data_IF_004343226977
#
_entry.id   IF_004343226977
#
_cell.length_a   1.000
_cell.length_b   1.000
_cell.length_c   1.000
_cell.angle_alpha   90.00
_cell.angle_beta   90.00
_cell.angle_gamma   90.00
#
_symmetry.space_group_name_H-M   'P 1'
#
loop_
_entity.id
_entity.type
_entity.pdbx_description
1 polymer ?
#
# COMPACT_ATOMS: atom_id res chain seq x y z
N UNK A 1 28.76 -0.02 14.09
CA UNK A 1 27.62 -0.61 14.31
C UNK A 1 26.47 0.70 12.88
N UNK A 2 25.47 -0.35 12.43
CA UNK A 2 24.57 0.22 10.94
C UNK A 2 24.30 1.85 11.36
N UNK A 3 23.90 2.01 12.82
CA UNK A 3 23.58 3.49 13.10
C UNK A 3 24.40 3.76 14.52
N UNK A 4 24.87 5.02 14.59
CA UNK A 4 26.02 5.83 15.52
C UNK A 4 25.41 6.84 15.67
N UNK A 5 25.46 7.42 16.74
CA UNK A 5 25.62 9.12 16.93
C UNK A 5 26.35 9.93 17.22
N UNK A 6 26.95 10.94 17.13
CA UNK A 6 27.90 12.31 17.17
C UNK A 6 27.72 13.15 17.19
N UNK A 7 27.54 13.63 18.47
CA UNK A 7 26.87 14.96 18.95
C UNK A 7 25.19 14.97 18.08
N UNK A 8 24.70 16.35 17.44
CA UNK A 8 23.49 15.75 17.03
C UNK A 8 23.51 14.79 15.65
N UNK A 9 24.77 14.43 15.14
CA UNK A 9 24.74 13.68 13.51
C UNK A 9 24.39 12.12 13.85
N UNK A 10 23.22 11.52 13.57
CA UNK A 10 22.59 10.14 13.59
C UNK A 10 23.31 9.94 12.05
N UNK A 11 24.33 8.61 12.21
CA UNK A 11 25.38 7.88 11.00
C UNK A 11 24.57 6.89 10.49
N UNK A 12 24.09 6.56 9.50
CA UNK A 12 23.54 5.25 8.99
C UNK A 12 24.54 4.98 7.96
N UNK A 13 24.99 3.93 8.24
CA UNK A 13 26.26 3.26 7.59
C UNK A 13 25.70 1.76 7.32
N UNK A 14 25.81 1.22 6.16
CA UNK A 14 25.63 0.14 5.32
C UNK A 14 24.17 -0.32 5.63
N UNK A 15 23.59 -1.33 5.31
CA UNK A 15 22.52 -1.51 5.55
C UNK A 15 21.45 -0.86 6.72
N UNK A 16 19.84 -0.33 5.98
CA UNK A 16 19.15 -0.09 7.39
C UNK A 16 17.89 -0.91 7.50
N UNK A 17 17.87 -2.19 7.79
CA UNK A 17 17.01 -3.06 7.79
C UNK A 17 15.95 -3.34 9.25
N UNK A 18 15.08 -4.24 8.97
CA UNK A 18 14.47 -4.35 10.19
C UNK A 18 15.34 -4.62 11.96
N UNK A 19 16.34 -5.07 11.91
CA UNK A 19 16.79 -5.28 12.65
C UNK A 19 17.94 -4.13 13.36
N UNK A 20 17.42 -3.04 12.55
CA UNK A 20 18.02 -1.70 13.24
C UNK A 20 16.87 -0.69 12.91
N UNK A 21 15.78 -0.95 13.29
CA UNK A 21 14.40 -0.23 13.69
C UNK A 21 15.25 0.98 14.89
N UNK A 22 14.58 0.16 16.04
CA UNK A 22 15.01 0.75 17.13
C UNK A 22 16.90 1.44 17.30
N UNK A 23 17.57 1.41 17.06
CA UNK A 23 18.66 2.52 16.94
C UNK A 23 18.32 3.81 16.81
N UNK A 24 18.05 4.00 15.89
CA UNK A 24 17.57 5.58 16.01
C UNK A 24 17.02 6.28 16.71
N UNK A 25 16.29 5.26 16.69
CA UNK A 25 15.18 5.90 18.09
C UNK A 25 16.10 6.62 19.47
N UNK A 26 16.45 5.20 19.69
CA UNK A 26 17.54 5.81 20.76
C UNK A 26 19.07 6.33 20.92
N UNK A 27 19.37 6.96 19.68
CA UNK A 27 20.37 8.03 19.37
C UNK A 27 19.61 9.37 19.06
N UNK A 28 18.01 9.38 18.84
CA UNK A 28 17.51 10.50 18.51
C UNK A 28 16.93 11.21 20.29
N UNK A 29 16.62 9.44 20.94
CA UNK A 29 16.30 10.53 22.36
C UNK A 29 17.41 11.17 22.75
N UNK A 30 18.38 10.10 23.21
CA UNK A 30 20.20 10.56 23.43
C UNK A 30 20.37 12.13 22.99
N UNK A 31 20.09 12.22 21.59
CA UNK A 31 20.54 13.47 21.32
C UNK A 31 19.31 14.49 21.62
N UNK A 32 18.20 14.60 21.58
CA UNK A 32 17.07 15.35 22.24
C UNK A 32 17.10 16.19 23.38
N UNK A 33 16.52 14.72 24.56
CA UNK A 33 16.20 14.48 25.57
C UNK A 33 17.72 14.36 26.66
N UNK A 34 18.39 13.88 26.10
CA UNK A 34 19.83 13.84 27.00
C UNK A 34 20.88 15.05 26.72
N UNK A 35 21.18 15.60 25.33
CA UNK A 35 22.19 16.46 25.46
C UNK A 35 21.43 17.36 24.70
N UNK A 36 20.07 17.79 24.91
CA UNK A 36 19.08 18.74 25.08
C UNK A 36 19.78 19.52 23.08
N UNK A 37 20.02 18.91 21.94
CA UNK A 37 19.75 19.69 20.64
C UNK A 37 18.51 19.58 19.94
N UNK A 38 18.59 20.81 19.61
CA UNK A 38 17.17 21.38 18.97
C UNK A 38 17.24 21.21 16.95
N UNK A 39 18.28 20.54 16.77
CA UNK A 39 18.74 20.15 15.20
C UNK A 39 19.36 19.29 15.07
N UNK A 40 19.18 18.02 14.36
CA UNK A 40 19.31 16.54 14.39
C UNK A 40 19.52 16.48 12.60
N UNK A 41 20.76 16.29 12.20
CA UNK A 41 21.55 15.82 10.76
C UNK A 41 21.01 14.36 11.09
N UNK A 42 20.77 13.25 10.10
CA UNK A 42 20.11 12.25 9.55
C UNK A 42 21.33 12.24 8.03
N UNK A 43 22.73 11.60 8.95
CA UNK A 43 23.67 10.90 7.68
C UNK A 43 23.33 10.20 7.00
N UNK A 44 22.67 9.83 5.66
CA UNK A 44 22.41 8.36 5.08
C UNK A 44 23.60 8.38 4.17
N UNK A 45 24.58 9.33 4.02
CA UNK A 45 25.65 9.31 3.11
C UNK A 45 25.83 8.00 2.52
N UNK A 46 26.52 7.28 3.81
CA UNK A 46 27.38 5.96 3.99
C UNK A 46 26.48 4.46 3.93
N UNK A 47 24.83 4.69 3.52
CA UNK A 47 23.84 4.09 3.51
C UNK A 47 23.85 3.38 2.38
N UNK A 48 24.26 2.09 2.29
CA UNK A 48 24.15 1.01 1.09
C UNK A 48 22.88 0.43 0.79
N UNK A 49 21.94 0.24 1.91
CA UNK A 49 20.53 -0.19 1.23
C UNK A 49 19.67 0.49 2.20
N UNK A 50 18.24 0.80 2.13
CA UNK A 50 16.99 1.02 3.49
C UNK A 50 16.07 0.54 2.64
N UNK A 51 15.14 -0.15 3.86
CA UNK A 51 13.47 -0.76 3.59
C UNK A 51 12.45 0.02 4.20
N UNK A 52 11.27 0.16 3.55
CA UNK A 52 10.28 0.40 3.68
C UNK A 52 9.98 0.70 5.62
N UNK A 53 10.22 -0.51 6.09
CA UNK A 53 8.99 -0.54 7.46
C UNK A 53 9.92 0.32 8.45
N UNK A 54 11.69 0.10 8.44
CA UNK A 54 12.35 1.17 9.28
C UNK A 54 12.28 2.95 8.89
N UNK A 55 12.07 2.71 7.58
CA UNK A 55 12.02 3.94 7.06
C UNK A 55 10.55 4.76 7.25
N UNK A 56 9.65 4.09 7.42
CA UNK A 56 8.49 4.62 8.05
C UNK A 56 8.55 5.46 9.06
N UNK A 57 8.75 4.07 10.10
CA UNK A 57 9.17 4.18 11.66
C UNK A 57 10.09 5.39 11.52
N UNK A 58 11.15 5.69 11.23
CA UNK A 58 11.61 6.64 11.13
C UNK A 58 11.04 8.30 11.21
N UNK A 59 10.58 8.47 9.70
CA UNK A 59 9.62 9.18 9.44
C UNK A 59 8.68 10.01 10.06
N UNK A 60 7.69 8.82 10.64
CA UNK A 60 7.03 9.55 11.72
C UNK A 60 7.30 10.05 12.97
N UNK A 61 8.50 9.50 13.35
CA UNK A 61 8.83 10.12 14.66
C UNK A 61 9.92 11.23 14.08
N UNK A 62 10.82 11.38 13.28
CA UNK A 62 11.32 12.59 12.86
C UNK A 62 9.99 13.95 12.40
N UNK A 63 8.35 13.21 12.28
CA UNK A 63 7.39 14.15 11.86
C UNK A 63 7.04 14.53 13.12
N UNK A 64 7.01 13.76 14.12
CA UNK A 64 6.30 14.19 15.25
C UNK A 64 7.66 14.99 16.26
N UNK A 65 8.81 15.04 16.28
CA UNK A 65 10.02 16.08 16.48
C UNK A 65 10.00 17.53 16.19
N UNK A 66 9.59 17.28 14.69
CA UNK A 66 9.11 18.59 14.54
C UNK A 66 8.16 19.38 14.81
N UNK A 67 6.79 18.89 15.08
CA UNK A 67 5.96 19.60 15.54
C UNK A 67 6.33 19.89 17.20
N UNK A 68 7.16 19.33 17.88
CA UNK A 68 7.82 19.58 19.01
C UNK A 68 9.07 20.62 18.83
N UNK A 69 9.10 20.83 18.01
CA UNK A 69 10.03 22.16 17.68
C UNK A 69 11.72 21.66 17.16
N UNK A 70 11.89 20.34 16.92
CA UNK A 70 13.46 20.13 16.44
C UNK A 70 13.45 19.88 15.22
N UNK A 71 14.45 20.68 14.66
CA UNK A 71 14.93 20.79 13.40
C UNK A 71 15.65 19.71 12.58
N UNK A 72 15.49 19.11 11.72
CA UNK A 72 15.94 18.00 11.18
C UNK A 72 16.36 17.93 10.09
N UNK A 73 17.94 17.98 9.69
CA UNK A 73 18.36 17.86 7.91
C UNK A 73 18.64 16.49 7.85
N UNK A 74 18.74 15.86 6.27
CA UNK A 74 18.55 15.25 5.54
C UNK A 74 20.06 14.89 4.74
N UNK A 75 21.39 14.52 4.57
CA UNK A 75 21.92 13.56 3.89
C UNK A 75 21.75 12.52 3.34
N UNK A 76 21.56 12.82 1.86
CA UNK A 76 20.94 11.50 1.33
C UNK A 76 22.57 10.61 1.02
N UNK A 77 22.18 9.54 1.06
CA UNK A 77 22.84 8.30 0.57
C UNK A 77 24.09 8.84 -0.73
N UNK A 78 24.95 8.34 -0.51
CA UNK A 78 25.81 8.78 -1.74
C UNK A 78 25.57 7.76 -3.41
N UNK A 79 25.04 6.67 -3.05
CA UNK A 79 24.50 5.73 -3.73
C UNK A 79 23.04 6.65 -4.75
N UNK A 80 23.36 6.99 -5.76
CA UNK A 80 22.50 7.42 -6.48
C UNK A 80 21.04 6.86 -6.62
N UNK A 81 20.98 5.47 -7.23
CA UNK A 81 20.25 4.98 -6.49
C UNK A 81 19.17 4.77 -5.56
N UNK A 82 19.90 4.69 -4.71
CA UNK A 82 19.61 4.93 -3.20
C UNK A 82 18.82 6.28 -2.88
N UNK A 83 19.65 7.36 -3.31
CA UNK A 83 18.82 8.53 -3.19
C UNK A 83 17.52 8.77 -4.00
N UNK A 84 17.99 8.01 -5.26
CA UNK A 84 16.45 8.49 -5.73
C UNK A 84 15.47 7.73 -5.21
N UNK A 85 15.40 6.00 -4.45
CA UNK A 85 14.59 5.62 -3.65
C UNK A 85 14.08 6.33 -2.72
N UNK A 86 15.14 7.08 -2.27
CA UNK A 86 14.53 7.97 -0.78
C UNK A 86 13.55 9.74 -1.31
N UNK A 87 13.72 9.64 -2.86
CA UNK A 87 13.03 11.07 -3.04
C UNK A 87 11.39 10.34 -3.69
N UNK A 88 11.58 8.92 -4.40
CA UNK A 88 10.37 8.59 -5.55
C UNK A 88 9.48 7.99 -4.23
N UNK A 89 10.21 7.07 -2.77
CA UNK A 89 9.44 6.67 -1.90
C UNK A 89 8.37 7.94 -0.72
N UNK A 90 9.33 9.31 -1.21
CA UNK A 90 8.65 10.14 -0.18
C UNK A 90 9.30 10.31 1.24
N UNK A 91 10.34 9.33 1.48
CA UNK A 91 11.27 9.75 2.45
C UNK A 91 11.30 10.73 2.73
N UNK A 92 12.04 10.92 1.61
CA UNK A 92 12.94 12.39 1.91
C UNK A 92 12.01 14.05 2.34
N UNK A 93 11.58 13.68 1.78
CA UNK A 93 10.29 14.77 2.17
C UNK A 93 10.16 14.92 3.52
N UNK A 94 9.46 13.59 4.07
CA UNK A 94 8.93 13.20 5.39
C UNK A 94 10.03 13.36 6.15
N UNK A 95 11.67 13.45 5.96
CA UNK A 95 12.53 13.55 6.59
C UNK A 95 13.12 14.63 6.62
N UNK A 96 12.82 15.65 5.63
CA UNK A 96 13.43 17.18 5.60
C UNK A 96 12.49 18.31 4.01
N UNK A 97 10.76 18.43 5.22
CA UNK A 97 10.08 18.95 3.95
C UNK A 97 10.59 20.39 3.15
N UNK A 98 11.22 20.86 4.18
CA UNK A 98 12.19 21.87 3.44
C UNK A 98 13.00 22.11 2.10
N UNK A 99 13.66 21.49 2.01
CA UNK A 99 14.76 20.65 1.26
C UNK A 99 13.85 20.04 -0.08
N UNK A 100 13.14 19.19 0.37
CA UNK A 100 12.70 17.91 -0.81
C UNK A 100 10.92 18.74 -0.57
N UNK A 101 10.75 18.25 -1.97
CA UNK A 101 9.31 18.40 -2.72
C UNK A 101 8.84 17.23 -2.55
N UNK A 102 7.77 17.19 -2.06
CA UNK A 102 6.49 15.76 -2.42
C UNK A 102 7.13 15.15 -3.46
N UNK A 103 6.76 13.71 -3.35
CA UNK A 103 6.70 12.79 -4.57
C UNK A 103 5.94 12.62 -5.25
N UNK A 104 6.16 13.44 -6.54
CA UNK A 104 5.57 13.00 -7.87
C UNK A 104 5.33 11.82 -8.31
N UNK A 105 6.40 10.83 -7.77
CA UNK A 105 5.88 8.79 -8.42
C UNK A 105 4.96 8.79 -8.27
N UNK A 106 4.38 8.00 -9.85
CA UNK A 106 3.02 7.18 -9.63
C UNK A 106 3.12 6.19 -10.45
N UNK A 107 4.57 5.15 -9.86
CA UNK A 107 4.31 3.78 -10.11
C UNK A 107 3.21 3.24 -9.48
N UNK A 108 3.04 1.78 -10.49
CA UNK A 108 2.12 1.21 -9.92
C UNK A 108 2.47 -0.24 -9.19
N UNK A 109 3.96 -0.31 -9.10
CA UNK A 109 3.98 -1.44 -7.98
C UNK A 109 4.86 -0.58 -7.46
N UNK A 110 5.21 0.53 -6.83
CA UNK A 110 4.88 0.86 -5.22
C UNK A 110 4.36 2.52 -5.50
N UNK A 111 3.63 2.21 -4.14
CA UNK A 111 2.64 3.82 -3.51
C UNK A 111 3.80 4.80 -2.98
N UNK A 112 4.74 5.54 -3.21
CA UNK A 112 5.16 6.21 -2.35
C UNK A 112 4.03 6.42 -0.83
N UNK A 113 5.25 6.65 0.50
CA UNK A 113 4.51 7.05 1.26
C UNK A 113 3.73 7.95 1.29
N UNK A 114 2.44 8.09 2.15
CA UNK A 114 1.49 8.67 1.79
C UNK A 114 1.54 9.33 3.08
N UNK A 115 1.14 10.31 3.26
CA UNK A 115 0.15 11.39 4.87
C UNK A 115 -1.49 10.78 4.53
N UNK A 116 -1.95 10.86 5.96
CA UNK A 116 -3.39 11.13 6.19
C UNK A 116 -3.70 11.26 7.21
N UNK A 117 -4.78 12.65 7.56
CA UNK A 117 -4.84 13.00 8.95
C UNK A 117 -6.15 13.24 9.45
N UNK A 118 -6.97 12.99 8.09
CA UNK A 118 -8.25 12.63 8.09
C UNK A 118 -9.36 11.69 7.36
N UNK A 119 -10.47 11.30 7.62
CA UNK A 119 -11.30 10.55 7.16
C UNK A 119 -11.19 10.33 5.92
N UNK A 120 -11.09 11.75 4.98
CA UNK A 120 -10.86 12.14 3.43
C UNK A 120 -9.91 12.02 3.35
N UNK A 121 -8.60 12.26 3.53
CA UNK A 121 -7.41 12.09 3.33
C UNK A 121 -7.10 10.37 3.20
N UNK A 122 -7.74 9.13 4.38
CA UNK A 122 -7.98 8.02 4.55
C UNK A 122 -8.57 7.84 2.97
N UNK A 123 -9.77 7.88 3.11
CA UNK A 123 -10.32 7.15 1.82
C UNK A 123 -9.48 7.68 0.69
N UNK A 124 -9.32 8.76 0.37
CA UNK A 124 -7.99 9.04 -0.95
C UNK A 124 -6.97 8.36 -1.32
N UNK A 125 -6.34 7.96 0.14
CA UNK A 125 -4.87 7.41 0.20
C UNK A 125 -5.26 5.77 -0.43
N UNK A 126 -6.44 5.25 0.62
CA UNK A 126 -6.77 4.05 0.62
C UNK A 126 -7.08 3.37 -0.56
N UNK A 127 -7.88 4.50 -1.74
CA UNK A 127 -8.37 4.47 -3.35
C UNK A 127 -7.34 4.35 -4.06
N UNK A 128 -6.27 5.22 -3.74
CA UNK A 128 -5.32 5.30 -4.48
C UNK A 128 -4.52 3.61 -4.50
N UNK A 129 -4.45 3.30 -3.37
CA UNK A 129 -3.92 1.88 -3.21
C UNK A 129 -4.19 0.96 -3.74
N UNK A 130 -5.65 0.48 -3.52
CA UNK A 130 -6.76 -0.15 -4.19
C UNK A 130 -6.81 -0.48 -6.06
N UNK A 131 -6.62 1.23 -6.40
CA UNK A 131 -6.53 1.29 -7.72
C UNK A 131 -5.17 1.09 -8.74
N UNK A 132 -3.70 1.01 -7.73
CA UNK A 132 -2.57 0.60 -8.17
C UNK A 132 -2.49 -0.70 -8.00
N UNK A 133 -3.17 -1.12 -7.11
CA UNK A 133 -2.77 -2.57 -6.83
C UNK A 133 -3.47 -3.51 -8.21
N UNK A 134 -5.14 -3.04 -8.51
CA UNK A 134 -5.56 -4.08 -9.45
C UNK A 134 -5.28 -3.75 -10.87
N UNK A 135 -3.80 -2.63 -10.31
CA UNK A 135 -3.66 -2.44 -12.33
C UNK A 135 -1.88 -2.94 -12.38
N UNK A 136 -1.67 -3.30 -10.76
CA UNK A 136 -0.39 -4.04 -10.47
C UNK A 136 -0.23 -5.60 -11.30
N UNK A 137 -1.21 -5.87 -10.43
CA UNK A 137 -1.47 -7.78 -10.10
C UNK A 137 -2.49 -8.23 -11.08
N UNK A 138 -1.39 -9.10 -11.85
CA UNK A 138 -3.03 -9.96 -12.84
C UNK A 138 -3.73 -10.89 -11.79
N UNK A 139 -4.77 -11.46 -12.53
CA UNK A 139 -5.57 -12.71 -11.93
C UNK A 139 -5.65 -12.65 -10.22
N UNK A 140 -5.90 -11.53 -10.11
CA UNK A 140 -6.46 -11.05 -8.29
C UNK A 140 -7.94 -11.85 -8.92
N UNK A 141 -8.39 -12.60 -7.39
CA UNK A 141 -9.50 -12.87 -7.39
C UNK A 141 -10.28 -11.12 -6.59
N UNK A 142 -11.93 -11.07 -6.76
CA UNK A 142 -12.30 -10.06 -6.26
C UNK A 142 -12.72 -10.03 -4.77
N UNK A 143 -12.61 -11.37 -4.01
CA UNK A 143 -12.84 -11.86 -2.50
C UNK A 143 -11.62 -11.64 -1.86
N UNK A 144 -10.29 -11.61 -2.85
CA UNK A 144 -9.04 -11.70 -1.85
C UNK A 144 -8.47 -10.66 -2.18
N UNK A 145 -9.12 -8.89 -3.31
CA UNK A 145 -9.23 -8.29 -3.43
C UNK A 145 -9.84 -7.10 -2.15
N UNK A 146 -11.01 -7.67 -1.97
CA UNK A 146 -12.06 -7.04 -1.07
C UNK A 146 -11.25 -7.09 0.23
N UNK A 147 -10.90 -8.10 0.99
CA UNK A 147 -10.45 -8.68 2.02
C UNK A 147 -9.11 -7.79 2.20
N UNK A 148 -8.10 -7.43 1.03
CA UNK A 148 -6.83 -6.44 1.28
C UNK A 148 -7.23 -5.17 1.11
N UNK A 149 -8.48 -4.70 0.67
CA UNK A 149 -8.84 -3.45 0.52
C UNK A 149 -9.40 -3.01 2.50
N UNK A 150 -10.05 -4.15 2.16
CA UNK A 150 -10.71 -3.88 3.64
C UNK A 150 -9.79 -3.77 5.14
N UNK A 151 -8.64 -4.97 4.66
CA UNK A 151 -7.44 -4.64 5.59
C UNK A 151 -6.78 -3.36 5.98
N UNK A 152 -6.62 -3.11 4.75
CA UNK A 152 -5.51 -1.47 4.93
C UNK A 152 -7.14 -0.27 5.12
N UNK A 153 -8.35 -0.56 5.05
CA UNK A 153 -8.92 0.42 5.06
C UNK A 153 -8.77 0.28 6.86
N UNK A 154 -9.29 -1.02 7.68
CA UNK A 154 -9.60 -1.23 9.30
C UNK A 154 -7.87 -0.97 9.92
N UNK A 155 -7.22 -0.84 9.40
CA UNK A 155 -5.85 -0.23 9.81
C UNK A 155 -5.40 1.38 9.58
N UNK A 156 -5.66 1.75 8.24
CA UNK A 156 -5.89 3.30 8.59
C UNK A 156 -6.37 3.93 9.09
N UNK A 157 -7.79 3.38 9.22
CA UNK A 157 -8.89 3.78 10.27
C UNK A 157 -8.61 3.88 12.06
N UNK A 158 -8.14 3.04 12.09
CA UNK A 158 -7.42 2.30 13.56
C UNK A 158 -6.36 3.89 14.03
N UNK A 159 -5.81 4.64 12.74
CA UNK A 159 -4.69 5.13 13.21
C UNK A 159 -5.74 6.64 13.61
N UNK A 160 -6.33 6.77 12.94
CA UNK A 160 -7.47 8.57 12.70
C UNK A 160 -8.70 8.12 13.99
N UNK A 161 -8.97 6.72 14.47
CA UNK A 161 -9.58 6.68 15.49
C UNK A 161 -9.17 6.66 16.93
N UNK A 162 -7.88 5.95 16.85
CA UNK A 162 -7.53 5.56 18.38
C UNK A 162 -6.04 6.43 18.43
N UNK A 163 -5.56 6.41 17.44
CA UNK A 163 -3.77 6.95 18.04
C UNK A 163 -3.32 8.13 18.81
N UNK A 164 -4.66 9.07 18.23
CA UNK A 164 -4.12 10.80 18.79
C UNK A 164 -3.23 11.27 18.37
N UNK A 165 -2.67 10.95 17.52
CA UNK A 165 -1.27 11.13 16.55
C UNK A 165 -1.35 12.70 16.16
N UNK A 166 -0.22 13.39 16.47
CA UNK A 166 -0.47 14.94 16.18
C UNK A 166 -0.18 15.20 14.77
N UNK A 167 0.62 13.74 14.02
CA UNK A 167 1.00 14.09 12.34
C UNK A 167 -0.14 13.39 11.72
N UNK A 168 -0.97 12.27 12.34
CA UNK A 168 -1.74 11.25 11.44
C UNK A 168 -0.78 10.47 11.27
N UNK A 169 -1.72 9.43 10.21
CA UNK A 169 -0.47 8.43 9.75
C UNK A 169 0.09 8.34 8.17
N UNK A 170 0.83 7.56 8.82
CA UNK A 170 1.73 7.38 7.22
C UNK A 170 1.19 5.89 6.35
N UNK A 171 0.89 5.75 5.48
CA UNK A 171 1.09 4.62 5.23
C UNK A 171 1.68 4.47 2.97
N UNK A 172 2.40 3.32 3.33
CA UNK A 172 3.16 2.99 2.01
C UNK A 172 2.92 1.29 1.54
N UNK A 173 2.89 1.53 0.17
CA UNK A 173 2.36 0.34 -0.33
C UNK A 173 3.60 -0.46 -0.98
N UNK A 174 4.10 -1.56 -1.23
CA UNK A 174 5.28 -2.20 -2.35
C UNK A 174 4.47 -3.36 -3.02
N UNK A 175 4.44 -3.72 -4.60
CA UNK A 175 4.12 -4.89 -4.82
C UNK A 175 5.41 -5.68 -5.53
N UNK A 176 5.50 -6.91 -5.25
CA UNK A 176 5.77 -8.10 -5.50
C UNK A 176 5.74 -9.20 -6.55
N UNK A 177 6.07 -9.30 -7.87
CA UNK A 177 5.47 -10.19 -8.51
C UNK A 177 6.36 -10.87 -9.47
N UNK A 178 7.69 -11.28 -9.20
CA UNK A 178 9.09 -12.05 -10.02
C UNK A 178 8.64 -13.62 -9.77
N UNK A 179 8.29 -14.04 -8.61
CA UNK A 179 8.30 -15.09 -8.25
C UNK A 179 6.78 -15.38 -7.33
N UNK A 180 6.13 -14.83 -6.85
CA UNK A 180 5.32 -14.71 -6.22
C UNK A 180 4.47 -13.45 -6.17
N UNK A 181 3.02 -13.11 -6.03
CA UNK A 181 2.41 -11.93 -6.31
C UNK A 181 1.83 -11.52 -5.03
N UNK A 182 3.07 -10.83 -4.24
CA UNK A 182 2.66 -10.22 -3.17
C UNK A 182 2.55 -8.89 -2.98
N UNK A 183 1.35 -8.47 -2.07
CA UNK A 183 1.50 -6.61 -1.57
C UNK A 183 2.14 -6.62 -0.05
N UNK A 184 3.18 -6.14 0.32
CA UNK A 184 3.74 -5.36 1.33
C UNK A 184 2.73 -4.10 1.48
N UNK A 185 1.78 -3.52 2.80
CA UNK A 185 1.36 -2.61 3.20
C UNK A 185 2.27 -2.71 4.72
N UNK A 186 2.35 -0.85 4.81
CA UNK A 186 2.98 -0.35 5.53
C UNK A 186 2.30 0.57 6.39
N UNK A 187 1.82 0.49 7.03
CA UNK A 187 1.11 1.61 8.29
C UNK A 187 2.06 1.99 9.26
N UNK A 188 2.13 3.15 9.67
CA UNK A 188 2.78 3.85 10.54
C UNK A 188 2.79 5.26 10.95
N UNK A 189 2.10 5.46 12.80
CA UNK A 189 2.01 6.50 13.40
C UNK A 189 2.86 6.77 14.35
N UNK A 190 2.53 8.40 15.11
CA UNK A 190 3.15 8.55 16.15
C UNK A 190 2.59 9.05 17.38
N UNK A 191 1.70 8.44 17.39
CA UNK A 191 0.79 8.64 18.24
C UNK A 191 0.67 7.91 19.88
N UNK A 192 -0.26 7.26 20.30
CA UNK A 192 -0.52 6.55 21.90
C UNK A 192 0.39 5.08 21.98
N UNK A 193 0.15 4.52 20.97
CA UNK A 193 0.30 3.40 20.78
C UNK A 193 -0.98 2.05 21.10
N UNK A 194 -0.50 1.24 20.44
CA UNK A 194 -1.96 0.14 21.07
C UNK A 194 -1.46 -0.64 22.52
N UNK A 195 -0.87 -0.46 23.11
CA UNK A 195 -1.02 -0.70 24.34
C UNK A 195 -1.36 0.07 25.24
N UNK A 196 -1.39 1.55 25.61
CA UNK A 196 -1.71 2.59 25.87
C UNK A 196 -3.25 2.51 25.35
N UNK A 197 -3.46 2.32 24.47
CA UNK A 197 -4.84 2.57 23.63
C UNK A 197 -5.69 1.76 24.37
N UNK A 198 -5.32 0.02 24.52
CA UNK A 198 -5.99 -0.94 24.75
C UNK A 198 -6.56 -1.03 26.63
N UNK A 199 -5.33 -0.33 27.22
CA UNK A 199 -5.44 -0.34 28.95
C UNK A 199 -6.21 0.44 28.88
N UNK A 200 -6.62 2.12 28.41
CA UNK A 200 -7.54 2.75 28.96
C UNK A 200 -8.97 2.18 28.73
N UNK A 201 -9.03 1.08 28.08
CA UNK A 201 -10.38 0.07 28.01
C UNK A 201 -10.06 -1.05 28.43
N UNK A 202 -9.27 -1.59 28.42
CA UNK A 202 -8.98 -2.88 29.03
C UNK A 202 -8.51 -2.97 30.43
N UNK A 203 -8.48 -2.75 31.34
CA UNK A 203 -7.40 -2.37 32.53
C UNK A 203 -6.40 -3.81 32.82
N UNK A 204 -7.30 -4.74 32.76
CA UNK A 204 -6.87 -5.91 33.12
C UNK A 204 -5.37 -6.48 32.61
N UNK A 205 -5.35 -5.70 31.05
CA UNK A 205 -4.07 -5.77 29.99
C UNK A 205 -2.53 -5.18 31.19
N UNK A 206 -1.57 -5.94 31.40
CA UNK A 206 -0.78 -5.44 32.22
C UNK A 206 0.71 -5.58 31.44
N UNK A 207 1.02 -5.50 30.64
CA UNK A 207 2.10 -5.69 29.71
C UNK A 207 1.58 -5.36 28.40
N UNK A 208 3.02 -4.42 27.55
CA UNK A 208 3.05 -4.57 25.96
C UNK A 208 2.74 -5.27 25.20
N UNK A 209 3.54 -6.80 25.91
CA UNK A 209 3.23 -7.68 24.99
C UNK A 209 1.91 -8.79 25.03
N UNK A 210 1.54 -8.43 26.20
CA UNK A 210 -0.18 -9.09 26.08
C UNK A 210 -1.03 -8.17 25.53
N UNK A 211 -0.79 -6.90 25.41
CA UNK A 211 -1.81 -6.00 24.91
C UNK A 211 -1.69 -6.12 23.18
N UNK A 212 -0.46 -6.37 22.77
CA UNK A 212 -0.42 -7.18 21.53
C UNK A 212 -0.92 -8.06 20.98
N UNK A 213 -0.76 -9.09 22.16
CA UNK A 213 -0.87 -10.55 21.93
C UNK A 213 -2.62 -10.21 22.17
N UNK A 214 -3.52 -9.79 22.83
CA UNK A 214 -4.95 -9.05 22.58
C UNK A 214 -5.32 -8.32 21.53
N UNK A 215 -4.61 -7.67 20.68
CA UNK A 215 -4.88 -6.55 19.93
C UNK A 215 -5.22 -7.58 18.47
N UNK A 216 -4.81 -9.17 18.45
CA UNK A 216 -4.94 -9.66 17.03
C UNK A 216 -5.78 -10.78 17.61
N UNK A 217 -6.82 -10.73 19.19
CA UNK A 217 -7.77 -11.97 19.22
C UNK A 217 -8.90 -10.88 18.90
N UNK A 218 -10.29 -11.82 18.21
CA UNK A 218 -11.64 -11.28 18.01
C UNK A 218 -12.09 -10.93 18.60
N UNK A 219 -12.87 -9.85 18.50
CA UNK A 219 -13.70 -8.85 19.36
C UNK A 219 -12.60 -7.80 20.69
N UNK A 220 -11.73 -7.96 20.49
CA UNK A 220 -11.12 -6.95 21.14
C UNK A 220 -10.69 -5.69 20.65
N UNK A 221 -11.06 -4.42 21.43
CA UNK A 221 -10.96 -3.07 21.35
C UNK A 221 -11.00 -2.51 22.63
N UNK A 222 -10.50 -1.41 22.44
CA UNK A 222 -10.72 -0.32 23.50
C UNK A 222 -12.08 0.32 24.05
N UNK A 223 -13.15 0.11 23.42
CA UNK A 223 -14.16 0.73 23.21
C UNK A 223 -14.80 0.02 22.38
N UNK A 224 -16.05 -0.62 22.16
CA UNK A 224 -17.13 -1.67 21.72
C UNK A 224 -17.95 -0.81 20.68
N UNK A 225 -18.35 0.67 21.56
CA UNK A 225 -19.34 1.32 20.78
C UNK A 225 -18.28 2.16 19.43
N UNK A 226 -17.26 2.32 19.67
CA UNK A 226 -16.18 2.66 18.65
C UNK A 226 -15.72 1.94 17.47
N UNK A 227 -15.80 0.94 18.00
CA UNK A 227 -15.41 -0.31 16.76
C UNK A 227 -15.98 -1.59 17.23
N UNK A 228 -16.22 -2.88 16.35
CA UNK A 228 -15.94 -4.05 16.86
C UNK A 228 -15.19 -4.98 16.93
N UNK A 229 -13.94 -4.67 17.54
CA UNK A 229 -12.32 -5.03 17.37
C UNK A 229 -11.76 -6.42 16.39
N UNK A 230 -12.47 -6.08 15.28
CA UNK A 230 -12.35 -7.20 14.42
C UNK A 230 -11.04 -6.59 13.40
N UNK A 231 -10.24 -5.59 13.57
CA UNK A 231 -9.43 -5.18 12.14
C UNK A 231 -8.01 -5.75 12.33
N UNK A 232 -7.55 -5.38 13.55
CA UNK A 232 -6.02 -5.87 13.80
C UNK A 232 -6.01 -7.61 13.71
N UNK A 233 -7.60 -8.60 14.46
CA UNK A 233 -7.89 -9.84 14.19
C UNK A 233 -7.67 -10.41 12.65
N UNK A 234 -8.57 -9.47 11.81
CA UNK A 234 -8.48 -10.14 10.39
C UNK A 234 -7.51 -9.60 9.69
N UNK A 235 -7.11 -8.41 9.95
CA UNK A 235 -5.71 -8.41 9.07
C UNK A 235 -4.78 -8.97 9.25
N UNK A 236 -4.44 -10.22 10.58
CA UNK A 236 -3.67 -10.84 11.12
C UNK A 236 -3.99 -11.93 10.19
N UNK A 237 -5.64 -12.62 10.12
CA UNK A 237 -5.84 -13.79 9.23
C UNK A 237 -5.66 -13.67 8.22
N UNK A 238 -5.57 -12.59 7.38
CA UNK A 238 -5.34 -12.60 5.90
C UNK A 238 -4.14 -12.59 6.03
N UNK A 239 -2.99 -11.87 6.30
CA UNK A 239 -1.95 -12.34 6.44
C UNK A 239 -1.46 -13.51 6.73
N UNK A 240 -1.94 -14.76 8.11
CA UNK A 240 -2.11 -15.61 8.27
C UNK A 240 -2.72 -16.87 7.31
N UNK A 241 -3.48 -16.58 7.02
CA UNK A 241 -4.14 -17.55 5.49
C UNK A 241 -3.23 -17.70 4.08
N UNK A 242 -2.99 -16.84 3.99
CA UNK A 242 -2.42 -16.25 2.49
C UNK A 242 -0.52 -17.27 2.59
N UNK A 243 -0.48 -17.12 4.07
CA UNK A 243 1.11 -17.51 4.16
C UNK A 243 1.76 -16.41 3.36
N UNK A 244 1.26 -15.17 3.86
CA UNK A 244 1.80 -13.64 4.01
C UNK A 244 2.86 -13.84 5.58
N UNK A 245 3.02 -12.38 5.75
CA UNK A 245 3.73 -12.18 7.17
C UNK A 245 3.14 -11.04 7.77
N UNK A 246 3.17 -10.60 9.22
CA UNK A 246 2.27 -9.85 9.91
C UNK A 246 3.57 -9.00 10.81
N UNK A 247 3.28 -8.03 11.07
CA UNK A 247 4.27 -7.35 12.33
C UNK A 247 3.43 -6.67 12.85
N UNK A 248 3.73 -5.93 14.05
CA UNK A 248 3.54 -5.09 14.73
C UNK A 248 4.44 -4.94 15.98
N UNK A 249 4.76 -3.52 16.26
CA UNK A 249 5.29 -2.61 16.84
C UNK A 249 5.06 -1.86 17.55
N UNK A 250 4.99 -1.57 18.92
CA UNK A 250 4.27 -0.25 19.76
C UNK A 250 4.97 -0.35 21.03
N UNK A 251 5.09 0.89 21.74
CA UNK A 251 6.00 0.71 22.98
C UNK A 251 6.35 -0.25 22.99
N UNK A 252 7.00 -1.12 24.24
CA UNK A 252 7.85 -1.76 24.07
C UNK A 252 7.98 -3.27 23.77
N UNK A 253 6.93 -3.73 22.79
CA UNK A 253 6.61 -4.59 22.45
C UNK A 253 6.45 -4.87 21.03
N UNK A 254 6.76 -5.88 20.07
CA UNK A 254 7.42 -6.66 19.18
C UNK A 254 6.31 -8.04 18.74
N UNK A 255 5.01 -7.73 18.08
CA UNK A 255 4.70 -8.90 17.65
C UNK A 255 4.96 -9.34 16.26
N UNK A 256 5.70 -10.51 15.76
CA UNK A 256 5.84 -10.57 14.38
C UNK A 256 5.45 -12.27 14.07
N UNK A 257 4.65 -12.70 12.90
CA UNK A 257 4.39 -13.53 12.48
C UNK A 257 4.93 -13.90 11.14
N UNK A 258 5.37 -15.18 10.81
CA UNK A 258 5.49 -15.77 9.18
C UNK A 258 5.71 -17.22 9.27
N UNK A 259 4.86 -17.74 8.10
CA UNK A 259 4.83 -19.06 7.98
C UNK A 259 5.80 -19.93 8.67
N UNK A 260 6.95 -19.48 7.94
CA UNK A 260 8.22 -20.31 9.13
C UNK A 260 8.85 -20.05 10.54
N UNK A 261 8.01 -19.64 11.22
CA UNK A 261 8.46 -18.96 12.87
C UNK A 261 7.43 -19.46 13.07
N UNK A 262 6.34 -19.30 12.61
CA UNK A 262 4.94 -19.55 13.69
C UNK A 262 4.70 -17.72 14.46
N UNK A 263 3.91 -17.43 14.93
CA UNK A 263 3.57 -16.16 15.73
C UNK A 263 4.58 -16.43 17.37
N UNK A 264 5.25 -15.24 17.32
CA UNK A 264 6.24 -14.69 18.36
C UNK A 264 6.10 -13.60 18.63
N UNK A 265 5.95 -12.84 20.03
CA UNK A 265 5.86 -11.84 20.98
C UNK A 265 7.04 -11.89 21.72
N UNK A 266 7.28 -10.24 21.72
CA UNK A 266 9.14 -10.22 22.46
C UNK A 266 8.73 -8.62 22.92
N UNK A 267 9.49 -8.55 23.90
CA UNK A 267 9.73 -7.45 24.42
C UNK A 267 11.21 -6.39 23.81
N UNK A 268 11.25 -5.28 23.81
CA UNK A 268 11.97 -4.59 23.01
C UNK A 268 12.28 -3.33 23.83
N UNK A 269 13.85 -3.33 24.03
CA UNK A 269 14.45 -2.64 25.11
C UNK A 269 13.89 -0.76 24.93
N UNK A 270 13.56 -0.39 23.75
CA UNK A 270 13.78 0.87 22.87
C UNK A 270 12.30 0.71 22.72
N UNK A 271 11.57 1.86 22.99
CA UNK A 271 9.91 1.65 22.74
C UNK A 271 9.95 2.45 21.30
N UNK A 272 9.10 2.18 20.78
CA UNK A 272 8.21 3.03 19.48
C UNK A 272 6.87 3.62 20.11
N UNK A 273 6.88 5.03 19.78
CA UNK A 273 6.39 6.18 20.13
C UNK A 273 5.28 5.67 19.09
N UNK A 274 4.23 5.44 19.41
CA UNK A 274 3.03 5.02 17.96
C UNK A 274 3.15 3.57 17.78
N UNK A 275 2.88 3.21 16.94
CA UNK A 275 2.53 2.42 15.98
C UNK A 275 2.69 2.04 14.65
N UNK A 276 3.70 0.80 14.52
CA UNK A 276 4.32 0.51 13.56
C UNK A 276 3.84 -1.18 12.86
N UNK A 277 2.89 -1.24 11.85
CA UNK A 277 2.01 -2.35 11.35
C UNK A 277 2.67 -2.61 9.98
N UNK A 278 3.32 -3.93 9.87
CA UNK A 278 3.88 -4.61 8.54
C UNK A 278 3.02 -5.42 8.16
N UNK A 279 2.59 -5.45 7.18
CA UNK A 279 1.34 -6.55 6.53
C UNK A 279 1.85 -7.28 5.01
N UNK A 280 2.00 -8.46 5.30
CA UNK A 280 2.51 -9.25 3.92
C UNK A 280 1.33 -9.89 3.48
N UNK A 281 0.56 -9.84 2.26
CA UNK A 281 -0.52 -10.64 1.70
C UNK A 281 -0.19 -11.04 0.48
N UNK A 282 -0.06 -12.93 0.26
CA UNK A 282 0.28 -13.63 -0.72
C UNK A 282 -0.75 -13.80 -2.05
N UNK A 283 -1.24 -13.18 -3.07
CA UNK A 283 -2.11 -13.72 -4.25
C UNK A 283 -1.96 -14.88 -5.00
N UNK A 284 -0.85 -15.69 -4.51
CA UNK A 284 -0.10 -17.08 -5.49
C UNK A 284 -1.16 -17.75 -5.62
N UNK A 285 -2.32 -17.64 -4.47
CA UNK A 285 -3.30 -19.06 -4.22
C UNK A 285 -5.00 -18.09 -4.29
N UNK A 286 -5.31 -17.94 -5.75
CA UNK A 286 -6.70 -17.46 -5.59
C UNK A 286 -7.59 -17.92 -4.71
N UNK A 287 -8.89 -17.02 -4.17
CA UNK A 287 -9.32 -17.58 -3.70
C UNK A 287 -9.84 -18.23 -2.23
N UNK A 288 -8.13 -17.60 -1.53
CA UNK A 288 -7.94 -18.07 -0.52
C UNK A 288 -8.19 -17.38 0.95
N UNK A 289 -8.73 -16.28 0.67
CA UNK A 289 -8.72 -14.83 1.76
C UNK A 289 -10.56 -14.77 2.21
N UNK A 290 -11.02 -15.32 1.18
CA UNK A 290 -12.95 -15.27 1.59
C UNK A 290 -13.14 -16.10 2.54
N UNK A 291 -11.96 -16.92 3.39
CA UNK A 291 -12.61 -18.00 4.95
C UNK A 291 -11.84 -16.86 5.94
N UNK A 292 -11.24 -16.24 5.50
CA UNK A 292 -10.01 -14.85 6.55
C UNK A 292 -11.06 -14.01 6.91
N UNK A 293 -11.92 -13.74 6.28
CA UNK A 293 -13.24 -12.86 6.68
C UNK A 293 -14.22 -13.39 7.00
N UNK A 294 -14.11 -14.58 8.32
CA UNK A 294 -15.68 -15.06 9.02
C UNK A 294 -15.21 -14.66 10.31
N UNK A 295 -16.06 -13.77 11.09
CA UNK A 295 -16.64 -13.27 12.03
C UNK A 295 -17.48 -14.09 12.79
N UNK A 296 -17.47 -14.18 14.16
CA UNK A 296 -18.56 -15.15 15.05
C UNK A 296 -19.44 -16.11 13.85
N UNK A 297 -18.42 -16.54 13.08
CA UNK A 297 -19.39 -17.80 12.32
C UNK A 297 -20.32 -16.94 10.91
N UNK A 298 -19.76 -15.82 10.94
CA UNK A 298 -20.88 -14.99 9.91
C UNK A 298 -19.66 -14.77 9.17
N UNK A 299 -19.88 -14.86 7.60
CA UNK A 299 -19.27 -14.60 6.23
C UNK A 299 -19.37 -12.95 6.23
N UNK A 300 -18.15 -12.40 6.33
CA UNK A 300 -18.50 -11.09 6.26
C UNK A 300 -17.74 -10.37 4.58
N UNK A 301 -18.55 -9.61 3.82
CA UNK A 301 -18.46 -9.39 2.43
C UNK A 301 -18.70 -7.57 2.58
N UNK A 302 -17.42 -7.33 2.67
CA UNK A 302 -17.70 -5.45 2.57
C UNK A 302 -18.09 -5.02 1.28
N UNK A 303 -18.72 -4.07 1.16
CA UNK A 303 -18.93 -3.70 -0.78
C UNK A 303 -17.66 -3.00 -1.10
N UNK A 304 -17.06 -3.05 -2.10
CA UNK A 304 -15.59 -3.48 -2.52
C UNK A 304 -15.76 -2.01 -3.26
N UNK A 305 -14.71 -2.00 -3.88
CA UNK A 305 -13.74 -0.98 -4.93
C UNK A 305 -14.46 -1.25 -6.11
N UNK A 306 -14.77 -2.25 -6.62
CA UNK A 306 -14.88 -2.37 -8.06
C UNK A 306 -16.69 -2.25 -8.14
N UNK A 307 -17.50 -2.65 -6.99
CA UNK A 307 -18.88 -2.32 -6.63
C UNK A 307 -19.19 -0.79 -7.10
N UNK A 308 -18.24 0.39 -5.75
CA UNK A 308 -18.35 1.81 -5.49
C UNK A 308 -17.77 2.02 -7.03
N UNK A 309 -16.96 1.71 -7.97
CA UNK A 309 -15.89 2.36 -8.90
C UNK A 309 -16.88 2.23 -10.05
N UNK A 310 -16.97 1.38 -10.54
CA UNK A 310 -17.03 0.62 -11.92
C UNK A 310 -18.67 0.13 -12.20
N UNK A 311 -19.24 -0.47 -10.75
CA UNK A 311 -20.91 -0.72 -11.04
C UNK A 311 -21.91 0.56 -11.64
N UNK A 312 -22.58 0.38 -12.02
CA UNK A 312 -23.82 1.38 -12.14
C UNK A 312 -24.87 1.04 -11.65
N UNK A 313 -25.81 1.64 -11.03
CA UNK A 313 -27.02 1.12 -10.23
C UNK A 313 -28.15 1.10 -11.14
N UNK A 314 -28.01 1.74 -12.72
CA UNK A 314 -29.26 1.33 -13.76
C UNK A 314 -27.95 1.08 -14.82
N UNK A 315 -27.29 0.26 -14.81
CA UNK A 315 -26.71 -0.47 -16.00
C UNK A 315 -26.03 -1.88 -15.65
N UNK A 316 -26.02 -3.48 -15.97
CA UNK A 316 -25.71 -4.52 -15.97
C UNK A 316 -23.94 -4.26 -16.41
N UNK A 317 -23.61 -2.84 -17.03
CA UNK A 317 -22.51 -2.97 -18.07
C UNK A 317 -21.40 -2.11 -16.17
N UNK A 318 -20.13 -2.71 -16.23
CA UNK A 318 -19.22 -1.78 -15.86
C UNK A 318 -18.55 -0.74 -16.83
N UNK A 319 -18.49 0.61 -16.22
CA UNK A 319 -18.40 2.05 -16.72
C UNK A 319 -16.81 2.42 -16.40
N UNK A 320 -15.84 2.21 -17.08
CA UNK A 320 -14.79 1.94 -17.09
C UNK A 320 -14.10 3.84 -17.73
N UNK A 321 -13.79 4.96 -16.99
CA UNK A 321 -13.48 5.50 -17.96
C UNK A 321 -12.22 6.39 -17.54
N UNK A 322 -11.94 6.14 -19.08
CA UNK A 322 -10.27 5.81 -19.79
C UNK A 322 -9.71 7.30 -19.13
N UNK A 323 -10.22 8.39 -18.86
CA UNK A 323 -9.09 9.62 -18.55
C UNK A 323 -9.31 9.84 -17.16
N UNK A 324 -9.93 8.85 -16.09
CA UNK A 324 -9.56 8.82 -14.71
C UNK A 324 -8.45 7.94 -14.38
N UNK A 325 -8.04 7.00 -15.25
CA UNK A 325 -7.48 5.96 -15.19
C UNK A 325 -5.94 6.14 -15.21
N UNK A 326 -6.05 6.97 -16.00
CA UNK A 326 -4.20 7.50 -16.42
C UNK A 326 -3.96 8.95 -17.08
N UNK A 327 -3.74 9.69 -16.47
CA UNK A 327 -3.13 10.72 -17.27
C UNK A 327 -2.08 10.81 -18.57
N UNK A 328 -1.74 9.72 -18.86
CA UNK A 328 -0.99 9.87 -20.24
C UNK A 328 -1.24 8.61 -21.45
N UNK A 329 -1.48 8.74 -22.31
CA UNK A 329 -1.52 7.53 -23.35
C UNK A 329 -1.20 7.99 -24.52
N UNK A 330 0.36 8.16 -24.18
CA UNK A 330 1.72 8.12 -24.71
C UNK A 330 2.55 6.77 -25.01
N UNK A 331 2.67 5.54 -24.34
CA UNK A 331 3.65 4.88 -23.90
C UNK A 331 2.55 3.37 -23.71
N UNK A 332 3.74 2.35 -24.00
CA UNK A 332 3.26 0.79 -23.39
C UNK A 332 3.00 1.18 -21.89
N UNK A 333 4.02 1.85 -21.30
CA UNK A 333 4.12 2.09 -20.09
C UNK A 333 2.74 2.37 -19.16
N UNK A 334 2.20 2.87 -19.85
CA UNK A 334 0.93 3.96 -19.50
C UNK A 334 0.09 3.11 -19.72
N UNK A 335 0.23 1.96 -20.59
CA UNK A 335 -1.28 1.37 -21.09
C UNK A 335 -1.41 0.09 -20.51
N UNK A 336 0.27 -0.40 -20.13
CA UNK A 336 -0.07 -2.11 -19.50
C UNK A 336 -0.78 -1.85 -17.85
N UNK A 337 -0.86 -1.01 -16.94
CA UNK A 337 -1.53 -1.06 -15.63
C UNK A 337 -3.23 -1.18 -16.11
N UNK A 338 -3.31 0.11 -17.43
CA UNK A 338 -4.85 -0.13 -17.55
C UNK A 338 -5.36 -1.47 -18.46
N UNK A 339 -4.68 -2.39 -18.75
CA UNK A 339 -4.91 -3.28 -19.63
C UNK A 339 -5.26 -4.50 -18.16
N UNK A 340 -4.59 -4.60 -17.46
CA UNK A 340 -4.46 -5.19 -16.15
C UNK A 340 -5.81 -5.24 -15.92
N UNK A 341 -6.01 -3.72 -15.19
CA UNK A 341 -7.57 -3.10 -15.06
C UNK A 341 -8.54 -4.05 -15.23
N UNK A 342 -8.50 -3.77 -17.16
CA UNK A 342 -9.44 -4.54 -17.48
C UNK A 342 -9.49 -5.55 -17.70
N UNK A 343 -8.45 -6.76 -17.62
CA UNK A 343 -8.58 -7.77 -17.65
C UNK A 343 -8.61 -8.90 -15.98
N UNK A 344 -8.60 -8.07 -14.85
CA UNK A 344 -9.43 -8.29 -13.76
C UNK A 344 -10.06 -8.15 -13.13
N UNK A 345 -11.27 -6.75 -14.16
CA UNK A 345 -12.01 -6.08 -14.21
C UNK A 345 -13.24 -7.68 -15.11
N UNK A 346 -12.86 -7.91 -15.77
CA UNK A 346 -13.36 -8.86 -16.72
C UNK A 346 -13.75 -10.48 -16.22
N UNK A 347 -12.43 -10.71 -15.34
CA UNK A 347 -12.41 -12.15 -14.70
C UNK A 347 -13.56 -11.86 -12.89
N UNK A 348 -13.64 -10.66 -12.75
CA UNK A 348 -14.09 -10.32 -11.01
C UNK A 348 -15.37 -10.58 -11.62
N UNK A 349 -15.83 -9.91 -12.79
CA UNK A 349 -17.57 -9.49 -13.51
C UNK A 349 -17.42 -10.62 -14.29
N UNK A 350 -17.69 -11.62 -13.96
CA UNK A 350 -17.94 -12.64 -15.68
C UNK A 350 -19.13 -11.97 -16.46
N UNK A 351 -19.98 -12.17 -15.56
CA UNK A 351 -21.22 -11.93 -16.12
C UNK A 351 -22.15 -10.06 -16.77
N UNK A 352 -20.82 -9.58 -16.21
CA UNK A 352 -20.70 -8.14 -16.51
C UNK A 352 -19.83 -7.90 -18.28
N UNK A 353 -20.47 -6.82 -18.65
CA UNK A 353 -20.01 -6.31 -19.96
C UNK A 353 -18.89 -4.66 -19.43
N UNK A 354 -17.94 -4.70 -19.95
CA UNK A 354 -17.28 -3.14 -19.97
C UNK A 354 -17.00 -2.60 -20.67
N UNK A 355 -17.59 -0.69 -20.54
CA UNK A 355 -17.70 -0.07 -21.20
C UNK A 355 -16.98 0.88 -21.43
N UNK A 356 -15.72 1.35 -22.08
CA UNK A 356 -14.54 2.34 -21.59
C UNK A 356 -14.90 3.68 -22.67
N UNK A 357 -15.38 4.19 -21.81
CA UNK A 357 -15.56 6.09 -21.70
C UNK A 357 -14.35 6.69 -22.39
N UNK A 358 -13.99 7.07 -23.32
CA UNK A 358 -13.09 7.48 -24.01
C UNK A 358 -13.21 8.92 -24.06
N UNK A 359 -14.52 9.37 -23.69
CA UNK A 359 -14.24 11.27 -23.68
C UNK A 359 -13.30 12.01 -23.02
N UNK A 360 -13.06 12.84 -23.56
CA UNK A 360 -11.82 13.83 -23.66
C UNK A 360 -10.24 13.40 -23.54
N UNK A 361 -10.36 12.05 -24.36
CA UNK A 361 -9.26 12.25 -25.11
C UNK A 361 -9.14 12.01 -26.30
N UNK A 362 -8.09 13.09 -26.58
CA UNK A 362 -7.93 13.56 -28.30
C UNK A 362 -6.90 12.66 -29.02
N UNK A 363 -6.02 12.37 -28.24
CA UNK A 363 -5.07 11.35 -28.68
C UNK A 363 -4.33 10.23 -27.75
N UNK A 364 -3.82 9.47 -28.32
CA UNK A 364 -2.96 8.28 -27.82
C UNK A 364 -2.26 7.62 -29.04
N UNK A 365 -1.15 6.93 -28.24
CA UNK A 365 -0.01 6.71 -29.28
C UNK A 365 -0.48 4.92 -29.96
N UNK A 366 0.18 4.60 -30.63
CA UNK A 366 0.30 3.60 -31.07
C UNK A 366 0.40 2.22 -30.44
N UNK A 367 1.44 2.78 -29.74
CA UNK A 367 1.86 1.85 -28.79
C UNK A 367 1.21 1.89 -27.73
N UNK A 368 0.15 3.03 -27.06
CA UNK A 368 -0.73 2.58 -25.86
C UNK A 368 -1.81 1.67 -26.47
N UNK A 369 -2.53 1.96 -27.87
CA UNK A 369 -3.47 1.41 -28.20
C UNK A 369 -3.51 0.10 -28.77
N UNK A 370 -2.35 -0.58 -28.97
CA UNK A 370 -1.63 -1.76 -28.75
C UNK A 370 -1.39 -2.23 -27.52
N UNK A 371 -0.71 -1.85 -26.75
CA UNK A 371 -0.59 -2.05 -25.36
C UNK A 371 -1.44 -2.57 -24.79
N UNK A 372 -3.29 -1.78 -24.69
CA UNK A 372 -4.27 -2.01 -24.07
C UNK A 372 -5.02 -2.90 -25.01
N UNK A 373 -5.42 -1.97 -26.28
CA UNK A 373 -6.77 -3.06 -26.78
C UNK A 373 -6.44 -4.03 -27.95
N UNK A 374 -5.21 -3.99 -28.29
CA UNK A 374 -4.51 -4.99 -29.06
C UNK A 374 -4.14 -6.29 -28.29
N UNK A 375 -3.59 -6.15 -27.48
CA UNK A 375 -3.19 -7.07 -26.61
C UNK A 375 -4.74 -7.77 -25.60
N UNK A 376 -5.36 -6.78 -25.26
CA UNK A 376 -6.32 -7.62 -24.52
C UNK A 376 -7.65 -8.41 -25.91
N UNK A 377 -7.41 -7.88 -26.99
CA UNK A 377 -8.02 -8.54 -28.40
C UNK A 377 -7.53 -9.83 -28.00
N UNK A 378 -6.22 -9.84 -28.43
CA UNK A 378 -5.77 -11.33 -28.26
C UNK A 378 -5.96 -12.64 -26.79
N UNK A 379 -5.90 -11.70 -26.08
CA UNK A 379 -6.30 -12.28 -24.47
C UNK A 379 -7.66 -12.57 -24.79
N UNK A 380 -8.79 -12.06 -24.75
CA UNK A 380 -9.91 -12.25 -24.97
C UNK A 380 -10.31 -13.25 -26.31
N UNK A 381 -9.86 -13.36 -27.26
CA UNK A 381 -10.35 -13.36 -28.59
C UNK A 381 -10.91 -12.41 -29.00
N UNK A 382 -11.56 -12.92 -30.27
CA UNK A 382 -12.21 -12.08 -31.18
C UNK A 382 -13.63 -12.02 -30.19
N UNK A 383 -14.25 -13.13 -30.02
CA UNK A 383 -15.70 -13.28 -29.68
C UNK A 383 -15.80 -12.47 -28.47
N UNK A 384 -14.84 -12.98 -27.92
CA UNK A 384 -14.81 -12.32 -26.39
C UNK A 384 -14.83 -11.03 -26.44
N UNK A 385 -14.07 -10.89 -26.87
CA UNK A 385 -13.42 -8.76 -26.62
C UNK A 385 -15.02 -8.18 -27.45
N UNK A 386 -15.62 -8.45 -28.64
CA UNK A 386 -16.65 -8.04 -29.34
C UNK A 386 -18.31 -8.16 -28.34
N UNK A 387 -18.50 -9.47 -27.66
CA UNK A 387 -19.03 -9.52 -26.62
C UNK A 387 -19.01 -8.37 -25.27
N UNK A 388 -18.41 -8.58 -24.83
CA UNK A 388 -17.60 -7.87 -23.22
C UNK A 388 -16.54 -6.60 -23.54
N UNK A 389 -16.27 -6.29 -24.58
CA UNK A 389 -15.71 -4.66 -24.46
C UNK A 389 -16.40 -4.05 -25.36
N UNK A 390 -17.32 -2.54 -24.69
CA UNK A 390 -17.54 -1.49 -25.71
C UNK A 390 -16.55 -0.22 -25.29
N UNK A 391 -16.32 0.24 -26.34
CA UNK A 391 -15.37 1.64 -26.79
C UNK A 391 -17.12 2.67 -27.20
N UNK A 392 -16.60 3.30 -25.95
CA UNK A 392 -18.07 4.70 -26.30
C UNK A 392 -17.08 6.59 -26.32
N UNK A 393 -17.73 6.99 -26.57
CA UNK A 393 -17.27 8.16 -27.00
C UNK A 393 -15.68 8.91 -27.01
N UNK A 394 -15.18 7.74 -28.46
CA UNK A 394 -13.85 7.60 -28.81
C UNK A 394 -13.85 9.40 -29.92
N UNK A 395 -12.71 9.81 -30.12
CA UNK A 395 -12.16 10.43 -31.25
C UNK A 395 -11.67 9.83 -32.28
N UNK A 396 -12.65 10.45 -33.46
CA UNK A 396 -12.20 8.89 -35.05
C UNK A 396 -10.67 8.93 -34.82
N UNK A 397 -10.01 10.05 -34.67
CA UNK A 397 -8.45 9.39 -34.78
C UNK A 397 -7.73 8.28 -33.90
N UNK A 398 -8.93 8.34 -32.53
CA UNK A 398 -8.04 7.43 -31.66
C UNK A 398 -8.73 6.19 -32.00
N UNK A 399 -10.43 6.61 -32.73
CA UNK A 399 -10.60 4.51 -32.67
C UNK A 399 -10.02 4.23 -34.16
N UNK A 400 -9.32 5.01 -35.10
CA UNK A 400 -8.59 4.55 -36.07
C UNK A 400 -7.06 4.09 -35.73
N UNK A 401 -6.84 4.20 -35.10
CA UNK A 401 -5.85 3.60 -33.67
C UNK A 401 -5.53 2.52 -33.01
N UNK A 402 -7.17 2.66 -32.67
CA UNK A 402 -7.45 1.28 -32.07
C UNK A 402 -7.94 0.09 -32.67
N UNK A 403 -8.68 0.55 -34.03
CA UNK A 403 -9.03 -0.03 -34.69
C UNK A 403 -7.89 -0.66 -35.57
N UNK A 404 -6.65 -0.13 -35.80
CA UNK A 404 -5.38 -0.60 -36.46
C UNK A 404 -4.78 -1.54 -35.52
N UNK A 405 -4.58 -1.35 -34.36
CA UNK A 405 -3.79 -2.25 -33.31
C UNK A 405 -4.46 -3.69 -33.50
N UNK A 406 -6.31 -3.64 -33.12
CA UNK A 406 -6.73 -4.71 -33.18
C UNK A 406 -6.58 -5.58 -34.40
N UNK A 407 -6.61 -4.82 -35.74
CA UNK A 407 -6.55 -5.46 -36.93
C UNK A 407 -4.86 -5.75 -37.25
N UNK A 408 -3.83 -5.64 -36.50
CA UNK A 408 -2.87 -5.98 -36.94
C UNK A 408 -2.11 -7.32 -36.18
N UNK A 409 -3.36 -7.38 -34.68
CA UNK A 409 -3.32 -8.58 -33.93
C UNK A 409 -4.09 -9.79 -34.84
N UNK A 410 -5.31 -9.48 -34.92
CA UNK A 410 -5.95 -10.42 -36.38
C UNK A 410 -4.82 -10.91 -37.20
N UNK A 411 -4.24 -10.37 -37.84
CA UNK A 411 -3.51 -10.77 -38.75
C UNK A 411 -2.37 -11.67 -38.44
N UNK A 412 -1.92 -11.95 -37.15
CA UNK A 412 -0.72 -11.94 -36.60
C UNK A 412 -1.48 -13.59 -36.22
N UNK A 413 -2.58 -13.37 -35.70
CA UNK A 413 -3.26 -14.85 -34.36
C UNK A 413 -3.43 -15.60 -35.66
N UNK A 414 -3.78 -15.06 -36.59
CA UNK A 414 -4.44 -15.72 -37.60
C UNK A 414 -3.45 -16.95 -38.26
N UNK A 415 -2.26 -15.85 -38.49
CA UNK A 415 -0.65 -16.94 -39.35
C UNK A 415 -0.24 -18.00 -38.24
N UNK A 416 -0.48 -17.98 -37.39
CA UNK A 416 -0.08 -18.85 -35.93
C UNK A 416 -0.82 -19.96 -36.02
N UNK A 417 -1.96 -19.87 -36.55
CA UNK A 417 -3.01 -21.13 -36.62
C UNK A 417 -3.31 -21.84 -37.65
N UNK A 418 -2.28 -21.30 -39.16
CA UNK A 418 -2.40 -21.99 -40.33
C UNK A 418 -0.67 -22.57 -40.35
N UNK A 419 0.22 -22.79 -38.97
CA UNK A 419 1.39 -23.37 -39.09
C UNK A 419 1.61 -24.46 -37.97
#
# INVERSE_FOLDING_TARGET
MPVSRNGNIINFVGEFGQADLHKPLACIHQAVNDAGYRDIILDFSECTAAFPPPMLALCVQIMRLRDEKVDTKLVLPRLEKLAKLFRNANWAHFLEPGKFEQSTFRGYTQIPATQFKSPDDQNRAVNRIVNAILGAIQDIDRSDFAALEWSISEITDNVIVHSESPIGGLVQVSTFQKNRKVVEYIVADAGLGIPTTLRAGQPQIKSDTEALDCAIREGVTRDKSLGQGNGLFGSFQICSYSGGRFQIESGHAKLFYAPSHGLSISNERIPIDGTLIVAQIDFSKPGLLEEALRFAGRQYRPVDFVETKYEQFDSDDLLFVLREESRTFGSRLAGTPIRNRLVNLLKMCPDQRIKIDCSGIPLVSSSFADEVFGKLFVELGPLGFMQRIFIDNVDPTVRSLVDKAISQRMAVGLSEFDA
#
